data_IF_817124859388
#
_entry.id   IF_817124859388
#
_cell.length_a   1.000
_cell.length_b   1.000
_cell.length_c   1.000
_cell.angle_alpha   90.00
_cell.angle_beta   90.00
_cell.angle_gamma   90.00
#
_symmetry.space_group_name_H-M   'P 1'
#
loop_
_entity.id
_entity.type
_entity.pdbx_description
1 polymer ?
#
# COMPACT_ATOMS: atom_id res chain seq x y z
N UNK A 1 11.46 -3.78 -22.71
CA UNK A 1 10.02 -3.25 -21.77
C UNK A 1 9.78 -3.48 -21.00
N UNK A 2 10.40 -3.69 -19.75
CA UNK A 2 9.86 -3.91 -18.57
C UNK A 2 9.63 -3.13 -17.77
N UNK A 3 8.33 -2.78 -17.68
CA UNK A 3 7.19 -2.33 -17.18
C UNK A 3 6.43 -3.09 -16.29
N UNK A 4 6.19 -3.06 -15.11
CA UNK A 4 6.09 -3.81 -13.95
C UNK A 4 4.49 -3.61 -14.70
N UNK A 5 3.60 -5.10 -14.40
CA UNK A 5 2.59 -5.45 -15.10
C UNK A 5 1.53 -4.22 -14.05
N UNK A 6 1.45 -4.30 -12.86
CA UNK A 6 0.69 -3.63 -12.47
C UNK A 6 1.00 -1.51 -12.40
N UNK A 7 1.61 -1.44 -13.31
CA UNK A 7 1.72 0.09 -14.14
C UNK A 7 1.25 0.25 -15.27
N UNK A 8 0.63 -0.84 -15.75
CA UNK A 8 0.00 -0.81 -17.00
C UNK A 8 -1.17 0.44 -17.56
N UNK A 9 -1.52 1.07 -18.62
CA UNK A 9 -2.65 1.83 -17.73
C UNK A 9 -3.88 1.46 -17.96
N UNK A 10 -3.62 0.24 -18.81
CA UNK A 10 -5.30 -0.93 -18.34
C UNK A 10 -5.37 -2.03 -17.94
N UNK A 11 -4.42 -1.98 -16.13
CA UNK A 11 -4.49 -2.32 -15.23
C UNK A 11 -5.45 -3.02 -15.06
N UNK A 12 -6.35 -3.91 -14.62
CA UNK A 12 -7.48 -4.38 -14.10
C UNK A 12 -8.68 -4.49 -15.40
N UNK A 13 -7.99 -4.19 -16.27
CA UNK A 13 -9.05 -4.57 -17.73
C UNK A 13 -9.17 -5.90 -18.22
N UNK A 14 -10.47 -6.43 -18.51
CA UNK A 14 -10.65 -7.78 -19.31
C UNK A 14 -9.38 -7.92 -20.85
N UNK A 15 -8.63 -8.66 -20.41
CA UNK A 15 -7.40 -9.07 -22.06
C UNK A 15 -8.35 -9.23 -23.20
N UNK A 16 -9.83 -9.63 -23.22
CA UNK A 16 -10.50 -9.45 -24.17
C UNK A 16 -10.32 -8.02 -24.82
N UNK A 17 -9.91 -8.01 -25.92
CA UNK A 17 -9.46 -6.81 -26.59
C UNK A 17 -10.66 -5.69 -26.62
N UNK A 18 -12.20 -6.23 -27.50
CA UNK A 18 -13.44 -5.66 -27.14
C UNK A 18 -14.07 -5.08 -25.64
N UNK A 19 -13.79 -5.89 -25.02
CA UNK A 19 -14.35 -5.60 -23.41
C UNK A 19 -12.67 -4.53 -23.47
N UNK A 20 -11.63 -4.70 -22.88
CA UNK A 20 -10.45 -3.41 -22.76
C UNK A 20 -11.15 -2.32 -23.54
N UNK A 21 -11.43 -2.40 -24.42
CA UNK A 21 -11.45 -0.74 -25.56
C UNK A 21 -12.51 -0.13 -24.67
N UNK A 22 -13.77 -0.52 -24.19
CA UNK A 22 -15.04 -0.22 -23.64
C UNK A 22 -14.90 0.08 -22.57
N UNK A 23 -14.36 -1.45 -21.59
CA UNK A 23 -13.39 -0.55 -20.42
C UNK A 23 -12.49 1.10 -19.98
N UNK A 24 -11.75 0.68 -21.01
CA UNK A 24 -10.94 1.84 -21.33
C UNK A 24 -12.28 3.59 -21.73
N UNK A 25 -12.42 3.26 -22.45
CA UNK A 25 -13.24 4.46 -22.84
C UNK A 25 -14.60 4.99 -21.38
N UNK A 26 -14.66 4.33 -20.87
CA UNK A 26 -15.83 4.11 -19.63
C UNK A 26 -14.80 4.67 -18.57
N UNK A 27 -13.64 4.44 -18.27
CA UNK A 27 -12.53 4.86 -16.85
C UNK A 27 -12.22 6.27 -17.71
N UNK A 28 -12.11 6.26 -18.99
CA UNK A 28 -11.24 7.57 -19.06
C UNK A 28 -12.65 8.90 -19.11
N UNK A 29 -13.98 8.65 -18.86
CA UNK A 29 -14.76 9.62 -18.71
C UNK A 29 -14.96 9.84 -17.44
N UNK A 30 -14.52 9.20 -16.06
CA UNK A 30 -14.42 9.13 -15.03
C UNK A 30 -13.01 9.48 -14.33
N UNK A 31 -12.07 8.75 -14.55
CA UNK A 31 -10.62 8.75 -13.83
C UNK A 31 -10.35 10.29 -13.02
N UNK A 32 -10.54 11.34 -13.75
CA UNK A 32 -10.45 12.32 -13.06
C UNK A 32 -11.99 13.32 -12.14
N UNK A 33 -12.74 12.36 -12.36
CA UNK A 33 -13.32 13.06 -10.92
C UNK A 33 -13.10 12.72 -9.73
N UNK A 34 -13.50 14.05 -8.74
CA UNK A 34 -12.79 14.02 -7.30
C UNK A 34 -13.53 12.68 -6.49
N UNK A 35 -12.64 12.43 -5.75
CA UNK A 35 -12.68 11.45 -5.12
C UNK A 35 -13.94 11.43 -3.81
N UNK A 36 -15.03 10.98 -3.69
CA UNK A 36 -15.55 10.91 -2.45
C UNK A 36 -16.08 9.59 -1.55
N UNK A 37 -15.21 9.98 -0.48
CA UNK A 37 -14.71 9.18 0.37
C UNK A 37 -15.66 9.27 1.78
N UNK A 38 -16.74 8.54 1.40
CA UNK A 38 -18.26 8.79 2.69
C UNK A 38 -18.04 8.24 4.14
N UNK A 39 -17.46 7.12 4.00
CA UNK A 39 -16.62 6.54 5.00
C UNK A 39 -15.29 5.88 4.82
N UNK A 40 -14.70 6.32 6.20
CA UNK A 40 -12.87 5.75 6.28
C UNK A 40 -12.98 6.18 7.77
N UNK A 41 -11.48 5.56 7.85
CA UNK A 41 -10.47 5.67 9.65
C UNK A 41 -9.54 6.88 9.53
N UNK A 42 -9.28 7.49 8.28
CA UNK A 42 -8.14 8.75 8.65
C UNK A 42 -8.74 9.63 10.18
N UNK A 43 -6.92 9.37 10.93
CA UNK A 43 -7.26 10.08 11.85
C UNK A 43 -7.29 11.90 11.64
N UNK A 44 -8.24 12.74 11.77
CA UNK A 44 -8.51 13.74 11.62
C UNK A 44 -7.43 14.98 11.95
N UNK A 45 -6.52 14.57 12.89
CA UNK A 45 -5.30 14.80 13.81
C UNK A 45 -4.67 15.49 12.55
N UNK A 46 -4.74 14.26 11.32
CA UNK A 46 -2.97 14.70 10.16
C UNK A 46 -3.82 15.76 9.54
N UNK A 47 -5.03 15.89 9.09
CA UNK A 47 -5.43 17.24 8.45
C UNK A 47 -5.28 18.50 9.41
N UNK A 48 -5.67 18.17 10.56
CA UNK A 48 -6.09 19.26 11.71
C UNK A 48 -4.44 20.09 11.89
N UNK A 49 -3.77 18.90 11.94
CA UNK A 49 -2.17 19.26 12.34
C UNK A 49 -1.20 20.05 11.25
N UNK A 50 -1.53 19.08 10.16
CA UNK A 50 -0.75 19.34 9.08
C UNK A 50 0.74 18.60 9.47
N UNK A 51 0.47 18.06 10.23
CA UNK A 51 2.21 17.55 10.60
C UNK A 51 2.71 16.36 9.38
N UNK A 52 4.20 16.48 9.56
CA UNK A 52 4.87 15.08 8.76
C UNK A 52 4.77 14.12 9.39
N UNK A 53 4.59 13.02 8.43
CA UNK A 53 4.79 11.95 8.73
C UNK A 53 6.36 11.57 8.94
N UNK A 54 6.52 10.96 9.81
CA UNK A 54 8.06 10.58 10.14
C UNK A 54 9.55 9.43 9.71
N UNK A 55 8.42 8.67 8.93
CA UNK A 55 9.47 7.98 8.36
C UNK A 55 8.17 7.34 7.70
N UNK A 56 8.62 6.46 6.35
CA UNK A 56 7.49 5.35 5.67
C UNK A 56 7.45 4.22 6.19
N UNK A 57 8.07 3.83 7.41
CA UNK A 57 7.29 2.32 8.02
C UNK A 57 6.18 3.08 9.13
N UNK A 58 6.07 4.10 9.67
CA UNK A 58 5.01 4.85 10.47
C UNK A 58 3.74 5.17 9.45
N UNK A 59 4.05 5.14 8.10
CA UNK A 59 3.41 5.85 7.19
C UNK A 59 2.46 4.54 6.83
N UNK A 60 3.18 3.42 5.88
CA UNK A 60 2.65 2.49 5.41
C UNK A 60 2.61 1.12 6.24
N UNK A 61 3.55 0.71 7.03
CA UNK A 61 3.67 -0.32 8.03
C UNK A 61 3.44 -0.91 9.39
N UNK A 62 3.17 0.60 9.83
CA UNK A 62 2.67 0.27 11.15
C UNK A 62 1.57 0.13 11.57
N UNK A 63 0.48 0.74 10.88
CA UNK A 63 -0.79 0.81 11.08
C UNK A 63 -1.44 -0.03 9.97
N UNK A 64 -1.00 -0.30 8.97
CA UNK A 64 -1.75 -1.29 7.58
C UNK A 64 -1.66 -3.10 8.23
N UNK A 65 -2.97 -3.35 8.82
CA UNK A 65 -3.39 -4.50 9.20
C UNK A 65 -3.08 -5.52 7.99
N UNK A 66 -3.14 -5.13 6.77
CA UNK A 66 -2.87 -5.95 5.67
C UNK A 66 -1.83 -6.33 5.75
N UNK A 67 -0.95 -6.03 5.74
CA UNK A 67 0.41 -5.86 5.66
C UNK A 67 1.03 -7.01 7.27
N UNK A 68 0.90 -6.66 8.56
CA UNK A 68 1.16 -7.32 9.33
C UNK A 68 0.96 -8.43 9.71
N UNK A 69 -0.79 -8.80 8.78
CA UNK A 69 -1.45 -9.90 8.94
C UNK A 69 -0.74 -10.89 8.14
N UNK A 70 -0.15 -10.78 6.74
CA UNK A 70 0.47 -11.17 6.02
C UNK A 70 1.82 -11.95 6.55
N UNK A 71 2.40 -10.94 6.55
CA UNK A 71 3.85 -11.43 7.76
C UNK A 71 3.54 -12.08 9.15
N UNK A 72 2.70 -11.99 9.33
CA UNK A 72 2.73 -12.55 10.90
C UNK A 72 1.54 -14.66 10.19
N UNK A 73 1.27 -14.61 9.03
CA UNK A 73 1.26 -15.47 8.65
C UNK A 73 2.20 -16.79 8.09
N UNK A 74 3.36 -16.09 8.11
CA UNK A 74 4.34 -16.22 7.46
C UNK A 74 5.51 -16.96 8.77
N UNK A 75 5.04 -16.18 9.92
CA UNK A 75 5.77 -15.95 11.09
C UNK A 75 6.62 -15.11 11.33
N UNK A 76 6.45 -14.12 10.76
CA UNK A 76 7.26 -13.01 11.26
C UNK A 76 6.13 -12.46 12.58
N UNK A 77 6.79 -11.96 13.64
CA UNK A 77 6.13 -11.41 15.16
C UNK A 77 5.87 -10.13 14.36
N UNK A 78 4.66 -9.55 15.03
CA UNK A 78 4.46 -8.19 15.31
C UNK A 78 5.02 -7.24 15.49
N UNK A 79 5.77 -7.37 16.96
CA UNK A 79 6.93 -6.58 17.30
C UNK A 79 8.13 -6.41 16.73
N UNK A 80 8.42 -7.26 15.67
CA UNK A 80 9.48 -7.12 15.20
C UNK A 80 9.15 -5.94 13.44
N UNK A 81 8.06 -5.41 13.48
CA UNK A 81 7.33 -5.03 12.35
C UNK A 81 6.89 -3.26 13.35
N UNK A 82 7.25 -3.39 14.67
CA UNK A 82 7.01 -2.10 15.37
C UNK A 82 5.28 -1.77 15.88
N UNK A 83 4.52 -2.77 15.95
CA UNK A 83 3.23 -2.73 15.70
C UNK A 83 3.18 -2.52 17.48
N UNK A 84 2.14 -1.92 18.07
CA UNK A 84 2.30 -1.76 19.40
C UNK A 84 1.58 -3.13 19.95
N UNK A 85 2.41 -3.38 20.92
CA UNK A 85 1.44 -4.85 21.93
C UNK A 85 0.67 -4.08 22.94
N UNK A 86 -0.72 -4.58 22.90
CA UNK A 86 -1.66 -4.49 24.23
C UNK A 86 -0.96 -4.63 25.75
N UNK A 87 -0.11 -5.61 26.00
CA UNK A 87 0.96 -5.76 27.39
C UNK A 87 1.98 -4.52 27.76
N UNK A 88 2.39 -3.90 26.79
CA UNK A 88 3.38 -2.62 26.40
C UNK A 88 4.96 -3.69 26.62
N UNK A 89 5.14 -4.68 26.12
CA UNK A 89 5.95 -5.55 25.94
C UNK A 89 7.40 -4.07 24.85
N UNK A 90 8.31 -4.87 24.72
CA UNK A 90 9.00 -3.72 23.93
C UNK A 90 8.79 -4.34 22.30
N UNK A 91 9.19 -3.48 21.03
CA UNK A 91 9.01 -3.88 19.97
C UNK A 91 10.16 -3.08 19.41
N UNK A 92 10.78 -3.46 18.06
CA UNK A 92 11.05 -2.75 17.10
C UNK A 92 11.24 -1.36 17.12
N UNK A 93 11.97 -0.26 17.00
CA UNK A 93 11.75 0.69 16.97
C UNK A 93 12.86 1.71 15.89
N UNK A 94 13.73 1.10 15.41
CA UNK A 94 14.58 1.57 14.14
C UNK A 94 13.33 1.15 12.90
N UNK A 95 13.04 2.55 12.33
CA UNK A 95 12.12 2.54 11.00
C UNK A 95 12.96 1.39 10.09
N UNK A 96 14.87 1.28 9.81
CA UNK A 96 15.03 1.06 8.59
C UNK A 96 14.60 -0.33 8.84
N UNK A 97 14.93 -1.23 9.82
CA UNK A 97 14.61 -2.25 9.96
C UNK A 97 13.19 -3.25 9.87
N UNK A 98 12.34 -2.10 10.49
CA UNK A 98 10.97 -2.62 9.88
C UNK A 98 10.64 -2.34 8.67
N UNK A 99 11.16 -1.62 7.98
CA UNK A 99 11.00 -0.92 6.68
C UNK A 99 11.83 -2.04 5.43
N UNK A 100 13.18 -2.81 6.26
CA UNK A 100 13.80 -3.90 5.58
C UNK A 100 13.48 -5.14 6.06
N UNK A 101 12.87 -5.25 7.35
CA UNK A 101 11.84 -6.76 7.48
C UNK A 101 10.44 -6.81 6.50
N UNK A 102 10.03 -5.57 5.86
CA UNK A 102 8.74 -5.52 4.77
C UNK A 102 9.02 -5.99 3.58
N UNK A 103 10.24 -4.85 3.24
CA UNK A 103 10.78 -5.24 1.92
C UNK A 103 11.45 -6.96 1.72
N UNK A 104 12.17 -7.76 2.62
CA UNK A 104 12.60 -9.13 2.47
C UNK A 104 11.41 -9.71 2.25
N UNK A 105 9.86 -9.66 2.81
CA UNK A 105 8.70 -10.41 2.84
C UNK A 105 7.85 -9.83 1.39
N UNK A 106 8.11 -9.01 1.04
CA UNK A 106 7.02 -7.77 0.20
C UNK A 106 6.92 -8.92 -1.14
N UNK A 107 7.87 -10.17 -1.67
CA UNK A 107 6.93 -11.27 -2.02
C UNK A 107 5.93 -11.82 -1.76
N UNK A 108 5.42 -12.28 -0.59
CA UNK A 108 4.53 -12.51 -0.35
C UNK A 108 2.69 -11.92 -0.88
N UNK A 109 3.43 -10.43 -0.86
CA UNK A 109 2.12 -9.68 -1.66
C UNK A 109 1.72 -9.63 -3.52
N UNK A 110 3.07 -10.69 -3.80
CA UNK A 110 2.30 -11.11 -5.28
C UNK A 110 0.47 -11.28 -5.37
N UNK A 111 -0.27 -11.45 -6.78
CA UNK A 111 -1.36 -11.48 -6.55
C UNK A 111 -2.53 -10.89 -5.79
N UNK A 112 -1.99 -10.15 -4.64
CA UNK A 112 -2.68 -9.48 -3.48
C UNK A 112 -3.38 -8.35 -3.44
N UNK A 113 -4.26 -7.97 -3.57
CA UNK A 113 -4.58 -6.06 -3.74
C UNK A 113 -3.74 -5.09 -2.89
N UNK A 114 -3.34 -5.45 -1.79
CA UNK A 114 -1.94 -5.11 -1.16
C UNK A 114 -0.76 -4.80 -1.64
N UNK A 115 -0.79 -5.90 -2.33
CA UNK A 115 0.99 -5.73 -3.08
C UNK A 115 0.68 -4.97 -4.37
N UNK A 116 -0.44 -4.70 -5.18
CA UNK A 116 -1.38 -3.88 -6.10
C UNK A 116 -1.36 -2.19 -5.44
N UNK A 117 -1.91 -1.87 -4.28
CA UNK A 117 -1.91 -0.98 -3.80
C UNK A 117 -0.76 0.28 -3.48
N UNK A 118 0.42 -0.72 -2.82
CA UNK A 118 1.25 -0.60 -2.04
C UNK A 118 2.72 0.01 -3.68
N UNK A 119 2.50 -0.52 -5.14
CA UNK A 119 3.34 -0.45 -5.94
C UNK A 119 2.52 1.41 -6.51
N UNK A 120 1.52 0.74 -6.32
CA UNK A 120 0.63 2.29 -7.07
C UNK A 120 1.03 3.41 -6.64
N UNK A 121 0.97 3.25 -5.14
CA UNK A 121 1.78 4.49 -3.98
C UNK A 121 2.80 4.86 -4.32
N UNK A 122 3.50 3.98 -4.71
CA UNK A 122 5.04 4.16 -4.61
C UNK A 122 5.14 4.85 -6.19
N UNK A 123 4.71 4.04 -7.43
CA UNK A 123 5.33 5.01 -8.48
C UNK A 123 4.46 6.20 -8.93
N UNK A 124 2.79 6.48 -8.41
CA UNK A 124 1.78 7.54 -8.96
C UNK A 124 2.07 8.67 -7.58
N UNK A 125 2.47 8.56 -6.56
CA UNK A 125 2.34 9.51 -5.81
C UNK A 125 4.47 9.86 -5.30
N UNK A 126 4.82 9.10 -5.29
CA UNK A 126 6.10 9.33 -4.86
C UNK A 126 7.07 9.18 -6.05
N UNK A 127 7.07 8.77 -7.04
CA UNK A 127 7.61 8.49 -8.71
C UNK A 127 8.38 7.84 -8.93
N UNK A 128 8.60 6.50 -7.41
CA UNK A 128 9.64 5.55 -7.39
C UNK A 128 9.49 4.42 -8.72
N UNK A 129 10.52 4.15 -9.23
CA UNK A 129 10.22 3.26 -10.36
C UNK A 129 10.92 1.96 -10.60
N UNK A 130 11.91 1.38 -8.94
CA UNK A 130 12.17 0.24 -8.54
C UNK A 130 11.93 -0.12 -7.33
#
# INVERSE_FOLDING_TARGET
MNGSVMRHPDRYFSPDPGVRALARQLYESVRHLPLICPHGHVDPRILAEDSPFPDPAALFIIPDHYIFRMLYSQGVPMENLGVPRRDGGPVEKDPRRIWQTFADYFYLFRGTPSGCWFQDELAEVFGIEE
#
